data_IF_534353722295
#
_entry.id   IF_534353722295
#
_cell.length_a   1.000
_cell.length_b   1.000
_cell.length_c   1.000
_cell.angle_alpha   90.00
_cell.angle_beta   90.00
_cell.angle_gamma   90.00
#
_symmetry.space_group_name_H-M   'P 1'
#
loop_
_entity.id
_entity.type
_entity.pdbx_description
1 polymer ?
#
# COMPACT_ATOMS: atom_id res chain seq x y z
N UNK A 1 -2.33 -11.42 -19.04
CA UNK A 1 -2.43 -10.55 -18.13
C UNK A 1 -1.08 -9.52 -17.80
N UNK A 2 0.37 -10.03 -17.73
CA UNK A 2 1.34 -9.49 -17.35
C UNK A 2 1.40 -8.04 -18.24
N UNK A 3 1.26 -8.36 -19.56
CA UNK A 3 1.38 -7.07 -20.55
C UNK A 3 0.34 -5.89 -20.27
N UNK A 4 -0.94 -6.16 -19.88
CA UNK A 4 -2.16 -5.50 -19.14
C UNK A 4 -1.51 -4.70 -18.53
N UNK A 5 -0.80 -5.11 -17.45
CA UNK A 5 -0.56 -4.65 -15.99
C UNK A 5 0.89 -3.28 -16.24
N UNK A 6 1.47 -4.11 -17.50
CA UNK A 6 3.02 -3.53 -17.47
C UNK A 6 2.47 -2.21 -18.37
N UNK A 7 1.54 -1.79 -19.22
CA UNK A 7 0.60 -1.04 -19.81
C UNK A 7 -0.16 0.34 -18.86
N UNK A 8 -0.79 -0.54 -18.53
CA UNK A 8 -1.56 0.43 -17.16
C UNK A 8 -0.48 1.07 -16.10
N UNK A 9 0.49 0.20 -15.78
CA UNK A 9 1.84 1.17 -14.70
C UNK A 9 2.55 2.58 -15.77
N UNK A 10 2.88 1.98 -17.02
CA UNK A 10 3.42 2.88 -17.91
C UNK A 10 2.27 4.12 -17.78
N UNK A 11 1.19 3.94 -18.05
CA UNK A 11 0.25 4.90 -18.32
C UNK A 11 0.54 5.94 -16.77
N UNK A 12 0.11 4.98 -15.76
CA UNK A 12 0.05 5.73 -14.64
C UNK A 12 1.02 6.21 -14.41
N UNK A 13 2.48 6.19 -14.82
CA UNK A 13 3.43 6.90 -14.27
C UNK A 13 3.86 8.35 -15.43
N UNK A 14 2.91 8.37 -16.61
CA UNK A 14 2.64 9.40 -17.31
C UNK A 14 1.85 10.10 -17.06
N UNK A 15 0.95 9.99 -15.81
CA UNK A 15 -0.06 10.91 -14.97
C UNK A 15 -1.57 10.29 -15.35
N UNK A 16 -1.46 9.36 -15.84
CA UNK A 16 -3.43 8.54 -16.43
C UNK A 16 -3.80 8.50 -14.87
N UNK A 17 -4.41 9.29 -14.77
CA UNK A 17 -5.61 8.89 -13.75
C UNK A 17 -6.53 7.56 -13.75
N UNK A 18 -6.86 7.40 -14.54
CA UNK A 18 -7.54 6.30 -15.26
C UNK A 18 -6.99 4.74 -15.43
N UNK A 19 -6.03 4.77 -15.61
CA UNK A 19 -4.91 3.54 -15.34
C UNK A 19 -4.32 3.49 -13.92
N UNK A 20 -4.64 4.04 -13.51
CA UNK A 20 -3.56 4.10 -11.73
C UNK A 20 -4.79 3.40 -11.38
N UNK A 21 -6.45 4.14 -11.57
CA UNK A 21 -8.15 3.65 -11.17
C UNK A 21 -7.83 2.01 -11.13
N UNK A 22 -7.06 1.66 -12.53
CA UNK A 22 -7.49 0.19 -12.92
C UNK A 22 -6.54 -0.65 -12.21
N UNK A 23 -5.53 -0.20 -11.83
CA UNK A 23 -4.66 -0.77 -11.13
C UNK A 23 -4.87 -1.18 -9.66
N UNK A 24 -5.73 0.26 -9.00
CA UNK A 24 -6.10 0.07 -7.77
C UNK A 24 -7.61 -1.38 -7.98
N UNK A 25 -7.97 -0.90 -8.92
CA UNK A 25 -9.16 -2.36 -8.32
C UNK A 25 -8.77 -3.11 -8.81
N UNK A 26 -7.53 -3.37 -9.44
CA UNK A 26 -6.78 -4.95 -9.57
C UNK A 26 -6.28 -5.35 -8.34
N UNK A 27 -5.97 -4.72 -7.91
CA UNK A 27 -4.97 -5.03 -6.27
C UNK A 27 -5.64 -4.42 -5.31
N UNK A 28 -6.58 -3.94 -5.11
CA UNK A 28 -7.35 -3.97 -4.14
C UNK A 28 -7.66 -4.57 -3.01
N UNK A 29 -8.22 -6.00 -3.19
CA UNK A 29 -8.73 -7.25 -2.68
C UNK A 29 -6.89 -7.76 -2.49
N UNK A 30 -6.04 -7.96 -2.94
CA UNK A 30 -4.41 -8.53 -2.17
C UNK A 30 -4.13 -7.44 -1.53
N UNK A 31 -4.44 -6.27 -1.85
CA UNK A 31 -3.07 -5.46 -0.63
C UNK A 31 -4.16 -5.21 1.06
N UNK A 32 -5.46 -5.57 0.18
CA UNK A 32 -6.42 -5.35 1.94
C UNK A 32 -6.22 -6.53 2.53
N UNK A 33 -6.07 -7.83 2.38
CA UNK A 33 -5.66 -8.89 2.90
C UNK A 33 -4.22 -9.21 3.39
N UNK A 34 -3.00 -8.12 2.24
CA UNK A 34 -1.94 -7.90 3.12
C UNK A 34 -1.69 -7.65 4.47
N UNK A 35 -2.43 -6.15 4.31
CA UNK A 35 -3.00 -5.23 5.80
C UNK A 35 -3.44 -6.03 6.16
N UNK A 36 -4.55 -6.34 6.52
CA UNK A 36 -5.18 -7.53 7.65
C UNK A 36 -4.35 -8.40 8.04
N UNK A 37 -3.54 -8.88 7.36
CA UNK A 37 -2.58 -10.53 7.87
C UNK A 37 -1.64 -9.65 8.92
N UNK A 38 -1.32 -8.42 8.68
CA UNK A 38 -0.42 -7.57 9.76
C UNK A 38 -0.98 -6.92 10.85
N UNK A 39 -2.14 -6.72 10.83
CA UNK A 39 -2.42 -5.44 11.55
C UNK A 39 -4.26 -6.31 12.80
N UNK A 40 -4.56 -7.45 11.83
CA UNK A 40 -5.53 -8.02 12.39
C UNK A 40 -6.75 -7.40 12.68
N UNK A 41 -6.86 -5.95 11.96
CA UNK A 41 -8.13 -5.32 12.55
C UNK A 41 -8.74 -4.82 11.59
N UNK A 42 -9.69 -4.83 11.03
CA UNK A 42 -10.77 -4.44 9.84
C UNK A 42 -10.72 -2.98 10.01
N UNK A 43 -11.33 -2.05 10.62
CA UNK A 43 -11.03 -0.94 10.92
C UNK A 43 -9.85 -0.17 10.37
N UNK A 44 -8.93 -0.47 11.14
CA UNK A 44 -7.64 -0.14 10.92
C UNK A 44 -7.01 -0.46 9.18
N UNK A 45 -7.16 -1.54 8.96
CA UNK A 45 -7.32 -2.27 7.45
C UNK A 45 -7.46 -1.28 6.28
N UNK A 46 -9.17 -0.73 6.69
CA UNK A 46 -9.76 0.11 5.72
C UNK A 46 -9.20 1.57 5.68
N UNK A 47 -8.63 1.73 7.09
CA UNK A 47 -7.97 3.43 6.87
C UNK A 47 -6.92 2.85 6.24
N UNK A 48 -5.70 1.83 6.01
CA UNK A 48 -4.41 1.90 6.02
C UNK A 48 -4.28 1.54 4.05
N UNK A 49 -5.46 0.92 3.89
CA UNK A 49 -5.82 0.78 2.39
C UNK A 49 -5.54 2.17 1.26
N UNK A 50 -6.42 3.12 1.91
CA UNK A 50 -6.31 4.62 1.29
C UNK A 50 -4.67 4.64 1.44
N UNK A 51 -4.22 4.61 2.54
CA UNK A 51 -2.83 5.82 2.61
C UNK A 51 -1.62 4.46 1.74
N UNK A 52 -1.81 3.60 1.73
CA UNK A 52 -0.91 2.45 0.90
C UNK A 52 -1.47 3.19 -0.84
N UNK A 53 -2.13 3.40 -0.92
CA UNK A 53 -2.42 3.53 -2.87
C UNK A 53 -2.03 4.75 -3.07
N UNK A 54 -2.43 5.71 -1.38
CA UNK A 54 -1.93 6.90 -2.09
C UNK A 54 -0.24 7.11 -1.79
N UNK A 55 0.11 6.60 -1.36
CA UNK A 55 1.86 6.52 -1.31
C UNK A 55 2.23 5.97 -2.39
N UNK A 56 1.74 4.74 -2.98
CA UNK A 56 1.38 4.53 -4.05
C UNK A 56 1.70 5.02 -5.42
N UNK A 57 0.87 6.11 -5.43
CA UNK A 57 0.41 6.81 -6.47
C UNK A 57 1.35 7.96 -6.14
N UNK A 58 1.90 8.36 -5.44
CA UNK A 58 3.09 9.57 -5.27
C UNK A 58 4.53 9.02 -5.58
N UNK A 59 4.38 7.75 -5.28
CA UNK A 59 5.78 7.13 -5.80
C UNK A 59 6.26 6.10 -7.35
N UNK A 60 4.82 6.56 -7.72
CA UNK A 60 4.64 5.81 -9.32
C UNK A 60 6.57 6.36 -10.07
N UNK A 61 6.69 7.26 -9.78
CA UNK A 61 7.73 7.71 -10.96
C UNK A 61 9.14 6.91 -10.26
N UNK A 62 9.32 6.49 -8.38
CA UNK A 62 10.34 5.61 -8.09
C UNK A 62 10.37 3.84 -8.45
N UNK A 63 8.92 3.79 -9.09
CA UNK A 63 9.09 2.21 -9.58
C UNK A 63 9.87 2.27 -10.72
N UNK A 64 10.83 0.84 -10.55
CA UNK A 64 11.56 0.27 -11.87
C UNK A 64 11.07 -1.14 -12.30
N UNK A 65 11.17 -1.57 -13.14
CA UNK A 65 10.67 -3.15 -13.95
C UNK A 65 11.48 -3.91 -12.97
N UNK A 66 12.82 -3.57 -12.14
CA UNK A 66 13.14 -4.88 -11.55
C UNK A 66 12.61 -5.85 -10.75
N UNK A 67 11.22 -5.51 -10.30
CA UNK A 67 10.29 -6.23 -9.84
C UNK A 67 9.18 -6.41 -10.11
N UNK A 68 8.18 -7.09 -9.79
CA UNK A 68 6.60 -6.93 -10.43
C UNK A 68 5.99 -5.61 -9.30
N UNK A 69 5.43 -4.97 -10.32
CA UNK A 69 4.33 -3.93 -9.67
C UNK A 69 3.68 -4.52 -8.34
N UNK A 70 3.42 -6.05 -8.43
CA UNK A 70 2.44 -6.32 -7.34
C UNK A 70 3.26 -6.50 -6.04
N UNK A 71 4.63 -6.95 -6.09
CA UNK A 71 5.56 -7.19 -5.06
C UNK A 71 5.77 -5.31 -4.83
N UNK A 72 6.28 -4.47 -5.33
CA UNK A 72 6.19 -3.11 -5.21
C UNK A 72 4.97 -2.58 -4.44
N UNK A 73 4.15 -2.84 -4.45
CA UNK A 73 2.70 -2.19 -3.92
C UNK A 73 2.92 -2.95 -2.71
N UNK A 74 3.23 -4.38 -2.88
CA UNK A 74 3.03 -5.05 -1.49
C UNK A 74 3.80 -4.73 -0.62
N UNK A 75 5.37 -4.17 -1.03
CA UNK A 75 6.05 -3.95 -0.07
C UNK A 75 5.90 -2.52 0.93
N UNK A 76 5.30 -1.43 -0.14
CA UNK A 76 4.41 -0.32 0.67
C UNK A 76 3.29 -0.64 1.40
N UNK A 77 2.79 -1.58 0.88
CA UNK A 77 1.54 -2.34 2.39
C UNK A 77 2.16 -2.55 2.91
N UNK A 78 3.11 -3.18 3.12
CA UNK A 78 3.68 -4.43 4.49
C UNK A 78 4.41 -3.39 5.36
N UNK A 79 4.90 -2.66 4.75
CA UNK A 79 5.76 -1.77 5.83
C UNK A 79 4.71 -0.53 6.21
N UNK A 80 3.72 -0.05 5.93
CA UNK A 80 2.87 0.61 6.36
C UNK A 80 1.84 0.05 7.35
N UNK A 81 1.49 -0.96 7.27
CA UNK A 81 0.61 -1.85 7.93
C UNK A 81 2.13 -2.05 9.67
N UNK A 82 3.12 -2.03 9.55
CA UNK A 82 4.46 -2.31 10.23
C UNK A 82 4.50 -1.26 11.06
N UNK A 83 4.65 0.06 10.05
CA UNK A 83 4.46 1.38 10.60
C UNK A 83 3.52 1.60 11.78
N UNK A 84 2.50 1.43 10.97
CA UNK A 84 1.11 1.73 12.19
C UNK A 84 1.26 0.66 13.71
N UNK A 85 1.66 -0.06 13.50
CA UNK A 85 1.71 -1.42 14.66
C UNK A 85 3.25 -0.80 15.58
N UNK A 86 4.33 -0.17 15.03
CA UNK A 86 5.00 0.19 15.52
C UNK A 86 4.84 1.89 16.77
N UNK A 87 4.09 2.59 15.60
CA UNK A 87 3.78 3.55 16.19
C UNK A 87 3.09 3.57 16.93
N UNK A 88 1.95 2.24 17.34
CA UNK A 88 0.37 2.00 18.43
C UNK A 88 1.54 1.61 19.53
N UNK A 89 2.57 0.54 19.45
CA UNK A 89 3.49 0.48 20.77
C UNK A 89 4.25 1.20 21.26
N UNK A 90 4.42 2.46 20.47
CA UNK A 90 5.45 3.57 20.74
C UNK A 90 4.40 4.22 21.66
N UNK A 91 2.99 4.12 21.61
CA UNK A 91 2.14 5.44 22.02
C UNK A 91 1.62 4.64 23.45
N UNK A 92 1.39 3.17 23.27
CA UNK A 92 1.03 2.55 24.56
C UNK A 92 2.28 2.58 25.55
N UNK A 93 3.34 2.67 25.03
CA UNK A 93 4.97 2.42 26.26
C UNK A 93 4.92 3.99 27.18
N UNK A 94 4.86 4.70 25.71
CA UNK A 94 4.65 6.47 26.35
C UNK A 94 3.40 6.97 27.45
N UNK A 95 2.09 6.08 26.89
CA UNK A 95 1.09 6.32 28.10
C UNK A 95 1.49 4.95 29.30
N UNK A 96 2.27 4.62 29.78
CA UNK A 96 2.86 3.78 30.40
C UNK A 96 3.88 4.22 31.33
N UNK A 97 4.58 4.93 30.60
CA UNK A 97 5.86 5.88 31.23
C UNK A 97 5.37 6.94 32.27
N UNK A 98 4.16 7.83 31.28
CA UNK A 98 3.57 9.16 32.13
C UNK A 98 2.72 8.54 33.10
N UNK A 99 2.19 7.28 33.46
CA UNK A 99 1.58 7.29 34.64
C UNK A 99 2.68 7.00 36.09
#
# INVERSE_FOLDING_TARGET
>A
MKQEIIDLVEQAKNGSERAFSKLYETYYKTMWFTIYNVVKNRDVTEDLISVVFTKAYMKMNSYTEHISFEMWLKTIAVNSAIDYLRKMKNEQLNNYIDD
#
